data_IF_633054453828
#
_entry.id   IF_633054453828
#
_cell.length_a   1.000
_cell.length_b   1.000
_cell.length_c   1.000
_cell.angle_alpha   90.00
_cell.angle_beta   90.00
_cell.angle_gamma   90.00
#
_symmetry.space_group_name_H-M   'P 1'
#
loop_
_entity.id
_entity.type
_entity.pdbx_description
1 polymer ?
#
# COMPACT_ATOMS: atom_id res chain seq x y z
N UNK A 1 -26.12 -24.65 15.73
CA UNK A 1 -25.21 -24.82 14.84
C UNK A 1 -24.94 -23.57 14.13
N UNK A 2 -23.61 -22.85 13.70
CA UNK A 2 -23.78 -21.78 13.73
C UNK A 2 -22.45 -22.09 12.42
N UNK A 3 -22.69 -21.88 11.14
CA UNK A 3 -22.15 -22.60 9.74
C UNK A 3 -21.32 -20.77 9.08
N UNK A 4 -21.35 -20.09 10.03
CA UNK A 4 -20.85 -18.54 9.95
C UNK A 4 -19.28 -18.18 9.96
N UNK A 5 -18.89 -18.82 10.66
CA UNK A 5 -17.12 -18.56 10.52
C UNK A 5 -15.71 -19.23 10.33
N UNK A 6 -16.56 -20.32 9.51
CA UNK A 6 -14.92 -21.06 8.79
C UNK A 6 -14.36 -20.48 7.57
N UNK A 7 -15.52 -19.58 6.75
CA UNK A 7 -15.28 -19.42 5.35
C UNK A 7 -14.37 -17.52 5.17
N UNK A 8 -14.41 -17.24 6.87
CA UNK A 8 -13.76 -15.55 6.85
C UNK A 8 -12.21 -16.34 7.23
N UNK A 9 -12.17 -17.25 8.11
CA UNK A 9 -10.83 -17.89 8.66
C UNK A 9 -9.89 -18.39 7.19
N UNK A 10 -10.51 -19.41 6.28
CA UNK A 10 -10.02 -19.67 5.30
C UNK A 10 -9.22 -18.25 3.86
N UNK A 11 -10.03 -17.24 4.04
CA UNK A 11 -10.04 -16.15 3.48
C UNK A 11 -8.66 -15.50 3.89
N UNK A 12 -8.74 -15.45 4.93
CA UNK A 12 -7.24 -14.69 5.53
C UNK A 12 -6.56 -15.35 6.12
N UNK A 13 -6.20 -16.72 5.85
CA UNK A 13 -5.47 -17.72 6.34
C UNK A 13 -4.16 -17.01 5.77
N UNK A 14 -4.17 -16.82 4.83
CA UNK A 14 -2.51 -16.30 4.12
C UNK A 14 -1.63 -14.97 5.08
N UNK A 15 -2.31 -14.62 5.96
CA UNK A 15 -1.89 -13.10 6.75
C UNK A 15 -1.16 -13.99 7.97
N UNK A 16 -1.37 -15.29 8.23
CA UNK A 16 -0.71 -16.11 8.73
C UNK A 16 1.23 -16.23 8.56
N UNK A 17 1.19 -16.23 7.11
CA UNK A 17 2.24 -16.34 6.72
C UNK A 17 3.59 -14.96 6.38
N UNK A 18 2.73 -13.59 6.86
CA UNK A 18 3.71 -12.69 7.12
C UNK A 18 4.57 -12.73 8.53
N UNK A 19 5.77 -11.94 8.49
CA UNK A 19 6.48 -11.79 9.39
C UNK A 19 5.26 -11.04 10.38
N UNK A 20 5.87 -11.68 12.10
CA UNK A 20 5.18 -10.47 13.18
C UNK A 20 5.33 -9.33 12.64
N UNK A 21 6.56 -8.67 12.26
CA UNK A 21 6.87 -7.02 11.93
C UNK A 21 5.79 -7.16 11.25
N UNK A 22 5.44 -7.34 9.81
CA UNK A 22 4.81 -6.78 9.19
C UNK A 22 3.08 -7.32 9.16
N UNK A 23 2.38 -8.48 9.89
CA UNK A 23 1.24 -8.57 10.30
C UNK A 23 0.47 -6.96 10.40
N UNK A 24 0.81 -6.25 11.76
CA UNK A 24 0.55 -5.10 12.41
C UNK A 24 0.52 -4.12 11.25
N UNK A 25 1.43 -3.65 10.54
CA UNK A 25 0.94 -2.61 9.71
C UNK A 25 0.48 -2.84 8.36
N UNK A 26 0.76 -4.44 8.18
CA UNK A 26 -0.38 -4.63 6.77
C UNK A 26 -1.83 -4.70 7.19
N UNK A 27 -2.51 -5.16 8.14
CA UNK A 27 -4.01 -4.77 8.89
C UNK A 27 -4.44 -3.82 8.80
N UNK A 28 -3.63 -3.14 9.52
CA UNK A 28 -4.01 -1.92 10.18
C UNK A 28 -3.65 -0.72 9.04
N UNK A 29 -2.86 -0.94 7.69
CA UNK A 29 -2.91 -0.01 6.65
C UNK A 29 -4.33 0.40 6.24
N UNK A 30 -5.29 1.88 6.43
CA UNK A 30 -6.44 2.53 5.87
C UNK A 30 -6.13 2.26 4.12
N UNK A 31 -5.22 2.39 3.21
CA UNK A 31 -5.59 2.24 1.93
C UNK A 31 -5.70 0.96 1.49
N UNK A 32 -6.61 0.80 0.40
CA UNK A 32 -7.26 -0.20 0.13
C UNK A 32 -7.48 -1.26 0.28
N UNK A 33 -7.98 -2.51 -0.10
CA UNK A 33 -8.59 -4.03 0.12
C UNK A 33 -7.36 -4.76 0.99
N UNK A 34 -7.56 -5.00 2.33
CA UNK A 34 -6.84 -6.19 2.66
C UNK A 34 -5.79 -7.15 2.15
N UNK A 35 -6.79 -7.58 1.25
CA UNK A 35 -6.17 -9.22 0.41
C UNK A 35 -5.48 -8.70 -0.55
N UNK A 36 -5.82 -7.99 -1.24
CA UNK A 36 -4.67 -6.88 -2.13
C UNK A 36 -3.69 -6.58 -1.95
N UNK A 37 -3.38 -5.68 -0.73
CA UNK A 37 -2.62 -5.48 0.29
C UNK A 37 -1.93 -6.13 0.46
N UNK A 38 -1.97 -7.14 1.36
CA UNK A 38 -1.48 -8.58 1.97
C UNK A 38 -0.81 -9.38 1.17
N UNK A 39 -1.43 -9.61 -0.34
CA UNK A 39 -1.02 -10.52 -1.25
C UNK A 39 0.12 -9.62 -1.85
N UNK A 40 0.39 -8.29 -1.82
CA UNK A 40 1.08 -7.99 -2.67
C UNK A 40 2.64 -7.92 -1.97
N UNK A 41 2.00 -7.44 -0.06
CA UNK A 41 3.27 -7.37 0.61
C UNK A 41 4.07 -8.96 0.65
N UNK A 42 3.12 -10.15 0.29
CA UNK A 42 4.20 -11.25 0.18
C UNK A 42 4.74 -11.56 -1.12
N UNK A 43 4.28 -10.68 -2.33
CA UNK A 43 5.27 -11.08 -3.19
C UNK A 43 6.15 -9.95 -3.10
N UNK A 44 6.06 -8.80 -2.92
CA UNK A 44 7.54 -8.17 -2.67
C UNK A 44 8.11 -8.88 -1.79
N UNK A 45 7.93 -9.22 -0.67
CA UNK A 45 9.20 -9.78 0.60
C UNK A 45 9.51 -11.22 -0.27
N UNK A 46 8.94 -11.62 -0.76
CA UNK A 46 9.22 -12.90 -1.84
C UNK A 46 10.78 -12.87 -3.08
N UNK A 47 10.33 -11.50 -3.34
CA UNK A 47 11.27 -11.03 -4.75
C UNK A 47 12.11 -10.36 -4.19
N UNK A 48 12.22 -9.85 -2.79
CA UNK A 48 13.33 -8.96 -2.10
C UNK A 48 13.99 -9.71 -1.61
N UNK A 49 13.66 -10.10 -1.00
CA UNK A 49 14.40 -11.39 0.25
C UNK A 49 15.17 -12.77 -1.08
N UNK A 50 15.08 -12.54 -2.71
CA UNK A 50 15.63 -12.96 -3.79
C UNK A 50 16.33 -11.97 -4.31
N UNK A 51 16.83 -11.04 -3.67
CA UNK A 51 17.41 -9.80 -4.53
C UNK A 51 16.79 -9.35 -5.81
N UNK A 52 15.46 -9.23 -5.92
CA UNK A 52 14.52 -9.05 -7.02
C UNK A 52 13.81 -8.02 -6.17
N UNK A 53 13.34 -7.02 -7.67
CA UNK A 53 12.10 -6.13 -7.81
C UNK A 53 11.21 -6.92 -8.47
N UNK A 54 9.96 -7.37 -8.03
CA UNK A 54 8.90 -7.79 -8.48
C UNK A 54 8.46 -7.22 -9.92
N UNK A 55 7.60 -7.32 -11.42
CA UNK A 55 6.89 -6.19 -12.03
C UNK A 55 5.94 -5.61 -11.65
N UNK A 56 5.84 -4.61 -11.80
CA UNK A 56 4.64 -3.54 -11.48
C UNK A 56 2.93 -4.31 -11.45
N UNK A 57 3.09 -5.12 -12.88
CA UNK A 57 2.21 -6.16 -12.84
C UNK A 57 1.75 -7.14 -12.01
N UNK A 58 2.35 -7.82 -11.34
CA UNK A 58 2.03 -8.28 -10.10
C UNK A 58 1.80 -8.07 -8.75
N UNK A 59 1.60 -7.17 -8.76
CA UNK A 59 0.99 -6.40 -7.54
C UNK A 59 -0.54 -5.46 -7.87
N UNK A 60 -1.62 -5.77 -7.40
CA UNK A 60 -2.48 -5.59 -7.06
C UNK A 60 -3.30 -4.63 -6.13
N UNK A 61 -2.07 -4.17 -5.26
CA UNK A 61 -1.81 -2.80 -4.83
C UNK A 61 -0.69 -2.65 -4.72
N UNK A 62 -0.67 -0.86 -4.49
CA UNK A 62 -1.68 -0.08 -4.85
C UNK A 62 -1.95 0.19 -5.85
N UNK A 63 -3.14 1.22 -6.09
CA UNK A 63 -3.26 1.64 -7.14
C UNK A 63 -2.31 1.79 -8.49
N UNK A 64 -2.95 1.74 -9.73
CA UNK A 64 -1.95 1.29 -11.03
C UNK A 64 -0.71 2.19 -10.73
N UNK A 65 -1.28 3.59 -10.65
CA UNK A 65 0.10 5.03 -11.05
C UNK A 65 0.70 4.91 -9.88
N UNK A 66 0.00 4.95 -8.37
CA UNK A 66 1.38 4.66 -7.14
C UNK A 66 2.25 3.89 -7.48
N UNK A 67 1.29 2.68 -7.89
CA UNK A 67 2.30 1.16 -8.09
C UNK A 67 3.59 1.16 -9.06
N UNK A 68 3.13 1.82 -9.96
CA UNK A 68 4.27 1.94 -11.09
C UNK A 68 5.36 3.04 -10.40
N UNK A 69 4.90 3.90 -9.67
CA UNK A 69 6.20 4.97 -9.16
C UNK A 69 6.94 4.19 -8.40
N UNK A 70 5.81 3.51 -7.47
CA UNK A 70 6.86 2.53 -6.25
C UNK A 70 7.74 2.04 -6.76
N UNK A 71 7.55 1.10 -7.62
CA UNK A 71 8.41 -0.16 -8.25
C UNK A 71 9.79 0.97 -8.90
N UNK A 72 9.50 1.90 -9.40
CA UNK A 72 10.25 2.64 -10.20
C UNK A 72 11.31 3.42 -9.19
N UNK A 73 10.86 3.32 -8.31
CA UNK A 73 11.36 3.98 -7.13
C UNK A 73 12.25 3.41 -6.12
N UNK A 74 11.84 1.58 -6.11
CA UNK A 74 12.70 0.69 -5.53
C UNK A 74 13.93 0.32 -6.66
N UNK A 75 13.78 0.52 -8.23
CA UNK A 75 14.33 -0.12 -9.12
C UNK A 75 15.45 1.12 -8.66
N UNK A 76 15.21 2.33 -8.90
CA UNK A 76 16.24 3.43 -8.67
C UNK A 76 17.23 3.30 -7.53
N UNK A 77 16.44 3.01 -6.65
CA UNK A 77 17.04 2.65 -5.01
C UNK A 77 18.15 1.33 -5.12
N UNK A 78 18.29 0.76 -6.30
CA UNK A 78 18.77 -0.43 -6.48
C UNK A 78 18.40 -1.70 -5.11
N UNK A 79 16.96 -1.16 -4.82
CA UNK A 79 16.86 -1.89 -3.49
C UNK A 79 17.07 -3.40 -2.97
N UNK A 80 16.99 -4.17 -4.01
CA UNK A 80 16.62 -5.82 -4.18
C UNK A 80 18.21 -6.03 -3.97
N UNK A 81 19.30 -5.80 -4.23
CA UNK A 81 20.67 -6.24 -3.71
C UNK A 81 21.08 -6.01 -2.44
N UNK A 82 20.32 -5.47 -1.60
CA UNK A 82 20.48 -4.91 -0.25
C UNK A 82 19.40 -5.81 0.60
N UNK A 83 18.43 -6.57 0.35
CA UNK A 83 17.44 -6.92 0.84
C UNK A 83 18.07 -8.72 0.60
N UNK A 84 18.70 -9.07 -0.59
CA UNK A 84 18.91 -10.14 -0.81
C UNK A 84 19.67 -11.24 0.32
N UNK A 85 18.12 -12.30 0.92
CA UNK A 85 18.99 -13.23 2.02
C UNK A 85 18.69 -12.36 3.39
N UNK A 86 18.64 -11.04 3.26
CA UNK A 86 17.95 -10.35 4.98
C UNK A 86 16.50 -10.10 4.92
N UNK A 87 16.00 -10.82 6.05
CA UNK A 87 14.81 -10.51 6.53
C UNK A 87 14.70 -9.27 6.80
N UNK A 88 15.09 -8.60 8.03
CA UNK A 88 15.28 -7.65 8.79
C UNK A 88 15.06 -6.60 8.07
N UNK A 89 16.24 -6.56 6.62
CA UNK A 89 16.08 -5.07 6.13
C UNK A 89 15.04 -5.06 4.55
N UNK A 90 14.31 -6.58 4.36
CA UNK A 90 13.48 -6.69 3.57
C UNK A 90 12.21 -6.05 4.32
N UNK A 91 12.05 -6.68 5.70
CA UNK A 91 10.85 -6.50 6.12
C UNK A 91 10.97 -4.49 6.83
N UNK A 92 11.91 -4.11 6.85
CA UNK A 92 11.96 -2.26 7.38
C UNK A 92 12.06 -1.78 6.24
N UNK A 93 11.82 -2.38 4.78
CA UNK A 93 11.85 -1.75 3.43
C UNK A 93 10.11 -1.84 2.94
N UNK A 94 9.64 -2.98 3.66
CA UNK A 94 8.25 -3.16 3.35
C UNK A 94 7.44 -2.20 4.15
N UNK A 95 8.05 -2.00 5.81
CA UNK A 95 7.00 -1.15 6.76
C UNK A 95 7.37 0.21 6.24
N UNK A 96 8.44 0.62 5.41
CA UNK A 96 8.52 2.08 5.13
C UNK A 96 7.82 2.35 3.99
N UNK A 97 8.05 1.23 2.45
CA UNK A 97 6.33 1.25 1.71
C UNK A 97 5.28 1.63 2.07
N UNK A 98 4.52 0.36 3.33
CA UNK A 98 3.75 0.64 4.04
C UNK A 98 3.04 2.42 4.22
N UNK A 99 4.28 2.88 5.30
CA UNK A 99 3.80 4.07 5.32
C UNK A 99 3.65 5.17 4.55
N UNK A 100 4.70 5.16 3.44
CA UNK A 100 4.83 6.21 2.19
C UNK A 100 3.67 5.89 1.13
N UNK A 101 3.06 4.57 1.40
CA UNK A 101 1.66 4.46 0.61
C UNK A 101 0.60 5.16 1.39
N UNK A 102 0.59 4.77 3.09
CA UNK A 102 -0.72 5.87 3.57
C UNK A 102 -0.40 6.85 3.79
N UNK A 103 0.84 8.04 3.50
CA UNK A 103 0.93 9.34 3.79
C UNK A 103 0.86 10.23 2.30
N UNK A 104 0.92 9.59 0.93
CA UNK A 104 0.48 9.76 -0.43
C UNK A 104 -1.07 9.17 -0.08
N UNK A 105 -1.64 8.83 0.68
CA UNK A 105 -3.42 8.84 0.67
C UNK A 105 -3.84 9.65 1.19
N UNK A 106 -3.10 9.98 2.43
CA UNK A 106 -3.22 10.96 3.68
C UNK A 106 -3.25 12.59 2.65
N UNK A 107 -2.44 12.74 2.10
CA UNK A 107 -2.37 13.96 1.22
C UNK A 107 -3.39 14.24 0.26
N UNK A 108 -3.57 12.96 -0.45
CA UNK A 108 -4.81 13.08 -1.48
C UNK A 108 -6.24 13.47 -0.91
N UNK A 109 -5.93 12.80 0.16
CA UNK A 109 -7.93 13.49 1.08
C UNK A 109 -7.52 14.99 1.37
N UNK A 110 -6.33 15.33 1.88
CA UNK A 110 -6.22 16.22 2.36
C UNK A 110 -6.41 17.59 0.80
N UNK A 111 -5.73 17.37 -0.15
CA UNK A 111 -6.04 18.32 -1.36
C UNK A 111 -7.22 17.91 -1.57
N UNK A 112 -7.79 16.94 -1.68
CA UNK A 112 -9.32 16.96 -2.74
C UNK A 112 -10.38 17.64 -1.41
N UNK A 113 -9.86 17.80 -0.33
CA UNK A 113 -10.83 18.85 0.96
C UNK A 113 -10.70 20.14 0.05
N UNK A 114 -9.20 20.41 -0.11
CA UNK A 114 -8.90 21.67 0.04
C UNK A 114 -9.64 22.28 -1.58
N UNK A 115 -9.11 21.53 -2.31
CA UNK A 115 -9.95 21.76 -3.64
C UNK A 115 -11.65 21.98 -4.13
N UNK A 116 -12.49 21.17 -2.95
CA UNK A 116 -13.61 21.53 -2.58
C UNK A 116 -13.79 22.56 -2.04
N UNK A 117 -13.12 22.84 -1.55
CA UNK A 117 -13.30 24.08 -0.64
C UNK A 117 -13.03 25.39 -1.32
N UNK A 118 -11.96 25.54 -2.03
CA UNK A 118 -11.79 26.26 -3.39
C UNK A 118 -12.51 26.64 -4.06
N UNK A 119 -13.47 24.98 -4.24
CA UNK A 119 -14.27 25.88 -5.92
C UNK A 119 -15.54 26.16 -5.21
N UNK A 120 -15.92 25.68 -4.46
CA UNK A 120 -17.32 26.52 -3.39
C UNK A 120 -17.12 28.07 -3.18
N UNK A 121 -16.09 28.47 -2.65
CA UNK A 121 -15.62 30.07 -2.20
C UNK A 121 -15.46 30.54 -3.80
N UNK A 122 -15.01 30.12 -5.18
CA UNK A 122 -14.79 31.04 -6.61
C UNK A 122 -16.55 31.00 -6.80
N UNK A 123 -17.40 30.05 -6.52
CA UNK A 123 -18.62 30.32 -7.15
C UNK A 123 -19.52 31.22 -6.09
N UNK A 124 -19.41 31.03 -4.98
CA UNK A 124 -20.13 32.11 -4.08
C UNK A 124 -19.58 33.37 -4.68
N UNK A 125 -18.39 33.96 -4.59
CA UNK A 125 -17.67 34.99 -5.52
C UNK A 125 -18.62 35.53 -6.76
N UNK A 126 -18.53 34.57 -7.39
CA UNK A 126 -18.88 34.98 -8.74
C UNK A 126 -20.71 35.27 -8.66
N UNK A 127 -21.26 34.21 -7.89
CA UNK A 127 -23.05 34.64 -7.69
C UNK A 127 -23.03 36.39 -6.67
N UNK A 128 -22.43 36.51 -5.78
CA UNK A 128 -22.01 38.07 -5.31
C UNK A 128 -21.79 39.01 -6.55
N UNK A 129 -21.35 39.16 -7.37
CA UNK A 129 -20.52 40.37 -8.00
C UNK A 129 -21.05 40.43 -9.35
N UNK A 130 -22.33 39.63 -9.61
CA UNK A 130 -23.35 39.68 -10.76
C UNK A 130 -24.59 39.69 -10.55
#
# INVERSE_FOLDING_TARGET
MSSGDDSSEVRYSFLSLLSERLLGPTVTHLHGDLIARGRTIMILREALLSGEIPRPDALDWPRRDLRQTLIAALETANVGPYCDGDPEITDDVLIYLLDSVNEAHHLYERALVAFHALARKDQKQRFTLG
#
